data_IF_487390514736
#
_entry.id   IF_487390514736
#
_cell.length_a   1.000
_cell.length_b   1.000
_cell.length_c   1.000
_cell.angle_alpha   90.00
_cell.angle_beta   90.00
_cell.angle_gamma   90.00
#
_symmetry.space_group_name_H-M   'P 1'
#
loop_
_entity.id
_entity.type
_entity.pdbx_description
1 polymer ?
#
# COMPACT_ATOMS: atom_id res chain seq x y z
N UNK A 1 -13.44 -9.86 16.68
CA UNK A 1 -12.78 -10.66 15.40
C UNK A 1 -13.45 -9.70 14.97
N UNK A 2 -13.09 -9.40 13.86
CA UNK A 2 -12.57 -8.39 12.30
C UNK A 2 -14.25 -8.30 12.30
N UNK A 3 -15.20 -7.34 11.70
CA UNK A 3 -15.92 -7.37 10.94
C UNK A 3 -15.50 -8.06 9.51
N UNK A 4 -16.57 -8.74 9.04
CA UNK A 4 -16.00 -9.24 7.49
C UNK A 4 -16.16 -7.48 6.40
N UNK A 5 -15.54 -7.98 5.14
CA UNK A 5 -15.56 -6.95 4.63
C UNK A 5 -16.39 -7.48 3.26
N UNK A 6 -17.44 -8.11 3.49
CA UNK A 6 -18.15 -9.15 2.13
C UNK A 6 -19.44 -7.67 1.37
N UNK A 7 -18.54 -7.66 -0.02
CA UNK A 7 -19.13 -6.91 -0.56
C UNK A 7 -18.32 -5.66 -0.73
N UNK A 8 -17.85 -5.53 -0.14
CA UNK A 8 -16.68 -3.94 -0.29
C UNK A 8 -15.48 -4.15 -1.20
N UNK A 9 -15.90 -3.11 -1.79
CA UNK A 9 -14.78 -2.87 -2.93
C UNK A 9 -13.54 -2.24 -2.48
N UNK A 10 -12.16 -2.79 -2.94
CA UNK A 10 -11.39 -2.49 -2.44
C UNK A 10 -10.01 -2.36 -3.55
N UNK A 11 -9.27 -1.11 -3.75
CA UNK A 11 -8.79 -0.99 -4.40
C UNK A 11 -6.96 -1.19 -3.92
N UNK A 12 -6.27 -2.11 -4.15
CA UNK A 12 -4.98 -2.03 -4.00
C UNK A 12 -3.66 -1.78 -4.90
N UNK A 13 -3.16 -0.36 -4.92
CA UNK A 13 -2.29 -0.27 -5.93
C UNK A 13 -0.56 -1.20 -5.43
N UNK A 14 0.47 -1.73 -6.64
CA UNK A 14 1.27 -1.84 -6.32
C UNK A 14 0.82 -4.01 -5.77
N UNK A 15 -0.30 -4.36 -6.28
CA UNK A 15 -1.08 -5.70 -6.01
C UNK A 15 -0.30 -6.85 -6.67
N UNK A 16 1.06 -6.87 -7.24
CA UNK A 16 1.32 -7.75 -8.58
C UNK A 16 2.60 -8.04 -7.20
N UNK A 17 3.26 -8.06 -6.13
CA UNK A 17 3.70 -9.02 -5.71
C UNK A 17 3.82 -8.19 -3.82
N UNK A 18 4.51 -9.21 -3.14
CA UNK A 18 5.34 -8.47 -2.02
C UNK A 18 4.04 -8.26 -0.94
N UNK A 19 3.92 -7.54 -0.39
CA UNK A 19 2.66 -6.42 0.29
C UNK A 19 1.61 -6.61 -0.03
N UNK A 20 1.09 -6.18 -1.31
CA UNK A 20 0.12 -5.89 -2.44
C UNK A 20 -0.12 -6.85 -2.41
N UNK A 21 0.06 -8.07 -3.02
CA UNK A 21 -0.68 -9.37 -2.98
C UNK A 21 -1.09 -10.05 -2.07
N UNK A 22 0.09 -10.09 -0.80
CA UNK A 22 -0.54 -10.80 0.45
C UNK A 22 -1.77 -10.03 0.90
N UNK A 23 -1.59 -8.34 0.66
CA UNK A 23 -3.42 -7.44 1.01
C UNK A 23 -4.44 -8.33 0.44
N UNK A 24 -4.18 -8.28 -0.97
CA UNK A 24 -5.20 -8.89 -1.98
C UNK A 24 -6.01 -9.86 -1.62
N UNK A 25 -5.13 -11.03 -1.06
CA UNK A 25 -5.43 -12.53 -0.64
C UNK A 25 -6.32 -12.32 0.76
N UNK A 26 -5.40 -11.11 1.54
CA UNK A 26 -6.34 -11.26 3.04
C UNK A 26 -7.69 -10.40 2.93
N UNK A 27 -7.91 -9.58 1.99
CA UNK A 27 -8.92 -8.74 1.62
C UNK A 27 -10.18 -9.50 1.31
N UNK A 28 -9.84 -10.44 0.34
CA UNK A 28 -9.95 -11.89 -0.46
C UNK A 28 -11.25 -12.50 0.38
N UNK A 29 -10.26 -13.39 0.95
CA UNK A 29 -10.39 -14.13 2.46
C UNK A 29 -11.31 -13.96 3.51
N UNK A 30 -11.25 -12.30 3.80
CA UNK A 30 -12.60 -11.22 4.43
C UNK A 30 -13.67 -11.36 3.65
N UNK A 31 -13.80 -11.38 2.13
CA UNK A 31 -15.32 -11.53 1.37
C UNK A 31 -15.30 -9.47 0.50
N UNK A 32 -14.36 -9.41 0.31
CA UNK A 32 -14.04 -8.38 -0.65
C UNK A 32 -13.82 -8.48 -1.69
N UNK A 33 -14.80 -7.53 -2.52
CA UNK A 33 -14.23 -7.66 -3.91
C UNK A 33 -12.91 -6.76 -4.00
N UNK A 34 -11.96 -7.25 -5.31
CA UNK A 34 -11.00 -6.95 -5.18
C UNK A 34 -10.40 -6.60 -6.54
N UNK A 35 -9.87 -4.68 -6.44
CA UNK A 35 -9.49 -4.34 -7.72
C UNK A 35 -7.75 -4.21 -7.35
N UNK A 36 -7.18 -5.08 -8.45
CA UNK A 36 -5.64 -5.17 -8.59
C UNK A 36 -5.38 -4.11 -9.83
N UNK A 37 -4.14 -3.07 -8.96
CA UNK A 37 -3.58 -2.47 -9.69
C UNK A 37 -2.21 -2.35 -9.63
N UNK A 38 -1.21 -3.01 -10.85
CA UNK A 38 -0.05 -2.46 -11.21
C UNK A 38 0.02 -2.40 -12.18
N UNK A 39 1.94 -2.34 -12.66
CA UNK A 39 2.50 -2.40 -14.14
C UNK A 39 2.00 -3.47 -15.22
N UNK A 40 2.52 -4.53 -14.36
CA UNK A 40 1.77 -6.32 -14.78
C UNK A 40 0.95 -6.91 -14.94
N UNK A 41 0.71 -6.64 -16.02
CA UNK A 41 -1.15 -7.73 -16.15
C UNK A 41 -0.90 -8.98 -15.77
N UNK A 42 0.22 -9.59 -16.47
CA UNK A 42 0.21 -11.00 -16.07
C UNK A 42 0.91 -11.66 -14.63
N UNK A 43 0.85 -10.48 -13.92
CA UNK A 43 1.16 -10.80 -12.43
C UNK A 43 0.00 -10.71 -11.71
N UNK A 44 -0.97 -9.69 -12.35
CA UNK A 44 -2.04 -9.43 -11.55
C UNK A 44 -2.97 -10.61 -12.01
N UNK A 45 -3.50 -10.95 -13.05
CA UNK A 45 -4.37 -12.06 -13.78
C UNK A 45 -3.87 -13.40 -12.94
N UNK A 46 -2.21 -13.49 -12.81
CA UNK A 46 -1.79 -14.72 -12.14
C UNK A 46 -2.91 -14.67 -10.10
N UNK A 47 -2.44 -13.68 -9.60
CA UNK A 47 -3.00 -13.00 -8.26
C UNK A 47 -4.79 -13.13 -8.22
N UNK A 48 -5.35 -12.52 -8.78
CA UNK A 48 -7.09 -12.63 -9.85
C UNK A 48 -7.77 -13.93 -9.84
N UNK A 49 -6.38 -14.70 -10.64
CA UNK A 49 -7.01 -16.15 -10.90
C UNK A 49 -6.85 -16.79 -9.08
N UNK A 50 -5.82 -16.88 -8.16
CA UNK A 50 -5.63 -17.66 -7.12
C UNK A 50 -7.26 -16.89 -6.22
N UNK A 51 -7.77 -15.58 -5.93
CA UNK A 51 -8.29 -14.76 -5.59
C UNK A 51 -9.89 -15.25 -5.38
N UNK A 52 -10.46 -16.00 -6.98
CA UNK A 52 -11.52 -16.11 -7.53
C UNK A 52 -11.78 -17.58 -7.12
N UNK A 53 -10.56 -18.66 -7.28
CA UNK A 53 -10.79 -19.96 -6.92
C UNK A 53 -10.46 -19.89 -5.75
N UNK A 54 -9.83 -19.39 -4.70
CA UNK A 54 -9.66 -19.98 -3.56
C UNK A 54 -11.05 -18.86 -2.77
N UNK A 55 -11.42 -17.84 -2.63
CA UNK A 55 -12.65 -17.47 -1.97
C UNK A 55 -13.60 -17.08 -2.45
N UNK A 56 -13.78 -16.94 -4.29
CA UNK A 56 -15.22 -17.10 -4.82
C UNK A 56 -15.39 -15.40 -4.52
N UNK A 57 -14.54 -14.54 -4.83
CA UNK A 57 -14.89 -13.07 -4.66
C UNK A 57 -14.91 -12.72 -6.09
N UNK A 58 -15.29 -11.20 -6.48
CA UNK A 58 -14.85 -10.81 -7.82
C UNK A 58 -13.83 -10.22 -7.87
N UNK A 59 -13.10 -10.21 -8.97
CA UNK A 59 -11.74 -9.44 -9.06
C UNK A 59 -11.92 -8.36 -9.87
N UNK A 60 -11.18 -7.65 -10.13
CA UNK A 60 -11.06 -6.62 -11.08
C UNK A 60 -9.45 -6.31 -11.60
N UNK A 61 -8.80 -6.62 -12.33
CA UNK A 61 -7.24 -6.62 -13.07
C UNK A 61 -7.68 -4.85 -14.14
N UNK A 62 -6.61 -4.15 -13.51
CA UNK A 62 -6.40 -2.60 -14.22
C UNK A 62 -4.78 -2.87 -14.16
N UNK A 63 -4.30 -2.70 -15.58
CA UNK A 63 -2.75 -2.30 -15.92
C UNK A 63 -2.73 -0.71 -15.64
N UNK A 64 -2.26 -0.60 -14.72
CA UNK A 64 -1.97 0.88 -13.96
C UNK A 64 -0.42 1.09 -13.39
N UNK A 65 0.06 1.97 -14.40
CA UNK A 65 1.01 3.15 -13.35
C UNK A 65 0.91 4.46 -12.98
N UNK A 66 1.42 4.22 -11.83
CA UNK A 66 0.73 5.30 -10.33
C UNK A 66 1.20 6.35 -10.86
N UNK A 67 2.23 6.30 -11.41
CA UNK A 67 3.18 7.96 -11.84
C UNK A 67 2.61 8.46 -13.44
N UNK A 68 1.28 7.93 -13.91
CA UNK A 68 0.82 8.74 -15.31
C UNK A 68 -0.52 9.22 -14.21
N UNK A 69 -1.07 10.19 -14.08
CA UNK A 69 -2.16 10.38 -13.82
C UNK A 69 -3.10 9.85 -14.64
N UNK A 70 -3.73 9.80 -15.92
CA UNK A 70 -4.59 9.48 -16.59
C UNK A 70 -4.64 7.67 -16.53
N UNK A 71 -3.31 6.94 -16.10
CA UNK A 71 -3.88 5.32 -15.63
C UNK A 71 -4.54 5.53 -14.43
N UNK A 72 -4.21 6.62 -13.61
CA UNK A 72 -4.61 6.38 -12.18
C UNK A 72 -6.38 6.71 -12.37
N UNK A 73 -6.42 7.50 -12.81
CA UNK A 73 -8.15 8.47 -13.15
C UNK A 73 -8.81 6.73 -14.02
N UNK A 74 -8.32 6.20 -15.24
CA UNK A 74 -8.45 4.69 -15.46
C UNK A 74 -8.96 4.00 -14.82
N UNK A 75 -8.12 3.84 -13.41
CA UNK A 75 -8.55 2.73 -12.75
C UNK A 75 -9.71 3.37 -11.74
N UNK A 76 -9.94 4.54 -11.35
CA UNK A 76 -10.85 4.60 -10.59
C UNK A 76 -12.29 4.66 -11.24
N UNK A 77 -12.03 5.37 -12.29
CA UNK A 77 -13.70 4.81 -13.44
C UNK A 77 -13.98 3.83 -14.01
N UNK A 78 -12.60 2.57 -14.04
CA UNK A 78 -13.15 1.13 -14.10
C UNK A 78 -13.82 0.43 -12.83
N UNK A 79 -13.27 1.10 -12.04
CA UNK A 79 -13.61 0.71 -10.41
C UNK A 79 -15.26 0.40 -10.33
N UNK A 80 -15.15 2.71 -10.58
CA UNK A 80 -16.35 2.89 -10.18
C UNK A 80 -17.74 2.49 -11.02
N UNK A 81 -17.05 1.80 -12.31
CA UNK A 81 -17.69 1.24 -13.58
C UNK A 81 -18.38 -0.17 -13.12
N UNK A 82 -17.64 -0.62 -12.67
CA UNK A 82 -17.49 -2.20 -12.15
C UNK A 82 -18.47 -2.41 -10.92
N UNK A 83 -18.02 -2.10 -9.88
CA UNK A 83 -18.68 -2.14 -8.35
C UNK A 83 -19.56 -1.10 -8.09
N UNK A 84 -19.82 -0.13 -8.76
CA UNK A 84 -20.71 1.56 -7.95
C UNK A 84 -19.69 2.03 -7.43
N UNK A 85 -18.72 1.90 -6.46
CA UNK A 85 -18.47 2.65 -5.62
C UNK A 85 -17.03 2.24 -5.06
N UNK A 86 -16.21 2.88 -4.15
CA UNK A 86 -15.05 2.06 -3.27
C UNK A 86 -15.13 2.64 -1.84
N UNK A 87 -14.90 1.23 -1.13
CA UNK A 87 -15.10 1.09 0.04
C UNK A 87 -13.22 1.54 0.74
N UNK A 88 -12.49 0.51 -0.28
CA UNK A 88 -11.32 1.02 0.75
C UNK A 88 -10.29 1.22 -0.72
N UNK A 89 -9.62 2.26 -0.39
CA UNK A 89 -8.15 2.38 -1.16
C UNK A 89 -7.27 2.19 -0.26
N UNK A 90 -5.82 1.15 -0.47
CA UNK A 90 -4.86 0.85 -0.41
C UNK A 90 -3.68 1.35 -1.12
N UNK A 91 -3.32 2.71 -0.77
CA UNK A 91 -1.71 3.50 -1.15
C UNK A 91 -0.62 2.16 -0.85
N UNK A 92 -0.46 1.28 -1.08
CA UNK A 92 0.97 0.26 -1.22
C UNK A 92 1.85 0.53 -2.22
N UNK A 93 1.57 0.58 -3.26
CA UNK A 93 2.87 0.73 -4.58
C UNK A 93 4.07 2.04 -3.88
N UNK A 94 5.12 1.93 -4.03
CA UNK A 94 6.12 2.07 -3.76
C UNK A 94 7.76 1.45 -4.28
N UNK A 95 8.75 2.27 -4.08
CA UNK A 95 9.87 1.66 -4.21
C UNK A 95 10.96 2.49 -3.71
N UNK A 96 11.96 1.89 -3.60
CA UNK A 96 13.30 1.87 -2.90
C UNK A 96 14.27 2.13 -4.44
N UNK A 97 14.97 3.41 -4.81
CA UNK A 97 16.59 3.61 -5.02
C UNK A 97 17.51 4.68 -5.67
N UNK A 98 18.79 3.53 -5.53
CA UNK A 98 20.09 4.78 -5.26
C UNK A 98 20.09 4.36 -3.63
N UNK A 99 21.37 4.73 -3.44
CA UNK A 99 21.95 4.90 -1.66
C UNK A 99 21.68 6.34 -1.37
N UNK A 100 23.03 6.55 -1.38
CA UNK A 100 23.48 8.18 0.02
C UNK A 100 23.41 9.30 -1.02
N UNK A 101 23.27 9.91 -0.22
CA UNK A 101 22.61 11.39 -1.40
C UNK A 101 23.89 12.13 -2.72
N UNK A 102 25.25 11.36 -2.24
CA UNK A 102 25.88 12.10 -3.28
C UNK A 102 26.09 11.48 -4.65
N UNK A 103 25.73 9.94 -4.27
CA UNK A 103 25.87 8.99 -5.38
C UNK A 103 24.14 8.80 -6.00
N UNK A 104 23.34 9.24 -5.79
CA UNK A 104 22.10 9.49 -6.19
C UNK A 104 21.42 9.45 -7.25
N UNK A 105 21.12 9.49 -8.45
CA UNK A 105 21.05 9.96 -9.79
C UNK A 105 19.84 10.71 -9.52
N UNK A 106 19.80 11.86 -10.73
CA UNK A 106 18.36 12.44 -10.86
C UNK A 106 17.42 11.51 -11.39
N UNK A 107 17.51 10.69 -12.23
CA UNK A 107 16.30 9.76 -12.60
C UNK A 107 15.57 8.98 -11.80
N UNK A 108 16.47 8.06 -10.88
CA UNK A 108 16.51 7.61 -9.54
C UNK A 108 15.53 8.24 -8.55
N UNK A 109 16.10 9.56 -8.55
CA UNK A 109 15.36 10.72 -7.42
C UNK A 109 13.45 10.70 -8.39
N UNK A 110 13.50 10.76 -9.38
CA UNK A 110 12.73 11.23 -10.18
C UNK A 110 11.33 10.38 -10.29
N UNK A 111 12.14 9.44 -10.11
CA UNK A 111 11.32 7.31 -10.38
C UNK A 111 10.50 7.47 -8.90
N UNK A 112 11.58 7.59 -7.69
CA UNK A 112 10.98 7.65 -6.43
C UNK A 112 9.71 8.65 -5.65
N UNK A 113 10.29 9.65 -5.95
CA UNK A 113 9.07 11.17 -6.55
C UNK A 113 7.82 10.88 -7.03
N UNK A 114 7.91 10.46 -8.27
CA UNK A 114 6.88 10.00 -8.96
C UNK A 114 5.51 8.58 -8.43
N UNK A 115 6.78 7.65 -8.25
CA UNK A 115 5.83 6.49 -7.68
C UNK A 115 5.37 6.57 -6.08
N UNK A 116 6.55 7.48 -5.06
CA UNK A 116 5.57 7.04 -3.74
C UNK A 116 5.08 8.57 -3.29
N UNK A 117 5.44 9.46 -4.25
CA UNK A 117 4.72 10.89 -4.16
C UNK A 117 3.55 11.22 -4.64
N UNK A 118 4.25 11.11 -6.13
CA UNK A 118 2.49 11.85 -6.82
C UNK A 118 1.85 10.57 -7.06
N UNK A 119 2.29 9.66 -7.03
CA UNK A 119 1.45 7.98 -7.36
C UNK A 119 0.11 7.55 -5.79
N UNK A 120 1.22 8.31 -5.00
CA UNK A 120 -0.28 8.45 -4.03
C UNK A 120 -1.29 9.60 -3.62
N UNK A 121 -0.39 10.69 -4.02
CA UNK A 121 -1.74 11.80 -4.61
C UNK A 121 -2.26 11.59 -5.66
N UNK A 122 -2.25 11.39 -6.21
CA UNK A 122 -2.92 10.77 -7.80
C UNK A 122 -4.27 9.98 -7.39
N UNK A 123 -4.03 8.40 -6.82
CA UNK A 123 -4.53 7.85 -6.25
C UNK A 123 -5.69 8.26 -5.29
N UNK A 124 -4.98 8.99 -3.91
CA UNK A 124 -5.82 9.66 -3.25
C UNK A 124 -7.14 10.42 -3.30
N UNK A 125 -6.54 11.51 -4.41
CA UNK A 125 -7.03 12.19 -5.33
C UNK A 125 -8.35 11.63 -5.59
N UNK A 126 -8.37 11.01 -6.55
CA UNK A 126 -9.36 10.32 -7.57
C UNK A 126 -9.78 9.73 -6.60
N UNK A 127 -9.98 8.53 -5.77
CA UNK A 127 -10.63 8.02 -4.63
C UNK A 127 -11.47 8.79 -3.49
N UNK A 128 -10.67 9.86 -3.46
CA UNK A 128 -11.63 10.28 -1.94
C UNK A 128 -12.59 10.95 -2.19
N UNK A 129 -13.63 11.57 -3.57
CA UNK A 129 -15.19 11.74 -3.67
C UNK A 129 -15.84 10.10 -3.29
N UNK A 130 -15.37 9.13 -4.29
CA UNK A 130 -16.03 7.86 -3.84
C UNK A 130 -16.06 7.18 -2.58
N UNK A 131 -14.99 7.00 -2.24
CA UNK A 131 -14.60 6.54 -0.57
C UNK A 131 -15.62 7.23 0.51
N UNK A 132 -15.91 8.78 0.22
CA UNK A 132 -16.21 9.51 1.36
C UNK A 132 -18.19 9.49 0.96
N UNK A 133 -18.39 8.76 -0.38
CA UNK A 133 -19.76 8.63 -0.40
C UNK A 133 -20.40 6.94 0.23
N UNK A 134 -19.09 6.63 0.65
CA UNK A 134 -19.40 5.07 1.14
C UNK A 134 -18.89 4.86 2.66
N UNK A 135 -18.66 6.27 3.25
CA UNK A 135 -17.85 5.89 5.19
C UNK A 135 -16.65 4.99 5.12
N UNK A 136 -16.16 4.78 3.76
CA UNK A 136 -14.79 4.31 3.60
C UNK A 136 -13.89 4.43 3.95
N UNK A 137 -12.59 3.65 4.03
CA UNK A 137 -11.52 3.83 4.13
C UNK A 137 -10.32 4.01 3.54
N UNK A 138 -8.80 5.20 3.81
CA UNK A 138 -7.98 5.15 2.96
C UNK A 138 -6.57 4.78 3.56
N UNK A 139 -6.26 3.79 3.65
CA UNK A 139 -4.91 2.97 4.11
C UNK A 139 -3.54 3.37 2.94
N UNK A 140 -2.64 4.25 3.80
CA UNK A 140 -1.55 4.16 3.49
C UNK A 140 0.28 3.24 4.00
N UNK A 141 0.13 2.77 3.01
CA UNK A 141 1.68 1.76 3.59
C UNK A 141 2.81 2.85 3.44
N UNK A 142 3.10 3.40 4.21
CA UNK A 142 4.11 4.16 4.59
C UNK A 142 5.70 3.53 4.82
N UNK A 143 6.55 3.72 6.49
CA UNK A 143 7.51 2.81 6.48
C UNK A 143 8.26 3.29 7.77
N UNK A 144 8.99 2.49 8.23
CA UNK A 144 9.95 2.82 9.33
C UNK A 144 10.78 3.83 9.23
N UNK A 145 10.99 4.66 7.56
CA UNK A 145 11.57 5.35 7.06
C UNK A 145 11.12 6.70 7.14
N UNK A 146 9.99 6.40 7.52
CA UNK A 146 8.92 7.65 7.42
C UNK A 146 8.65 8.23 8.93
N UNK A 147 9.65 7.61 9.35
CA UNK A 147 9.54 7.84 11.31
C UNK A 147 10.47 8.59 11.65
N UNK A 148 12.50 7.41 11.09
CA UNK A 148 13.35 7.51 11.38
C UNK A 148 14.31 7.66 10.52
N UNK A 149 15.58 8.43 10.71
CA UNK A 149 16.14 8.48 9.55
C UNK A 149 16.94 7.76 9.28
N UNK A 150 17.24 7.73 7.90
CA UNK A 150 17.78 6.22 7.01
C UNK A 150 19.27 6.97 6.21
N UNK A 151 20.50 6.98 6.88
CA UNK A 151 21.41 7.80 6.12
C UNK A 151 22.18 6.94 4.95
N UNK A 152 21.65 5.81 4.72
CA UNK A 152 22.02 4.92 3.33
C UNK A 152 20.83 5.42 2.27
N UNK A 153 19.67 5.52 2.36
CA UNK A 153 18.84 5.86 1.45
C UNK A 153 17.67 7.11 2.03
N UNK A 154 18.22 8.79 2.24
CA UNK A 154 17.75 9.75 2.46
C UNK A 154 16.77 10.43 2.08
N UNK A 155 16.75 10.22 0.41
CA UNK A 155 15.60 10.94 -0.27
C UNK A 155 14.56 9.82 -0.12
N UNK A 156 14.58 8.16 -0.38
CA UNK A 156 13.21 7.32 -0.03
C UNK A 156 12.78 7.62 1.69
N UNK A 157 13.65 7.74 2.71
CA UNK A 157 13.16 8.40 3.67
C UNK A 157 12.09 9.19 3.64
N UNK A 158 12.68 10.52 3.12
CA UNK A 158 11.94 11.78 2.83
C UNK A 158 10.58 11.30 2.29
N UNK A 159 10.50 10.59 1.05
CA UNK A 159 9.26 10.29 0.20
C UNK A 159 8.21 9.55 1.42
N UNK A 160 9.02 8.77 2.36
CA UNK A 160 8.13 8.36 3.53
C UNK A 160 7.72 8.63 4.44
N UNK A 161 8.71 10.15 4.97
CA UNK A 161 7.68 10.99 6.03
C UNK A 161 6.90 11.92 5.32
N UNK A 162 7.29 12.41 3.79
CA UNK A 162 5.89 12.87 2.97
C UNK A 162 4.39 12.25 3.03
N UNK A 163 4.80 11.13 3.00
CA UNK A 163 3.59 10.13 3.03
C UNK A 163 2.73 10.43 4.18
N UNK A 164 3.56 9.93 5.30
CA UNK A 164 3.20 9.94 6.44
C UNK A 164 2.25 11.75 6.68
N UNK A 165 3.01 12.26 6.84
CA UNK A 165 2.51 13.64 7.25
C UNK A 165 1.26 14.56 6.33
N UNK A 166 0.84 13.40 4.88
CA UNK A 166 0.10 13.93 4.23
C UNK A 166 -1.51 13.05 4.08
N UNK A 167 -1.12 11.87 4.54
CA UNK A 167 -2.15 10.86 5.13
C UNK A 167 -2.16 11.60 6.66
N UNK A 168 -1.63 12.33 7.61
CA UNK A 168 -2.46 12.89 8.66
C UNK A 168 -2.69 14.09 7.85
N UNK A 169 -2.68 14.84 7.46
CA UNK A 169 -3.43 16.12 6.90
C UNK A 169 -4.73 15.24 6.32
N UNK A 170 -4.64 14.62 5.59
CA UNK A 170 -5.98 14.02 4.68
C UNK A 170 -6.32 13.23 5.56
N UNK A 171 -6.48 12.87 7.41
CA UNK A 171 -7.60 12.23 7.82
C UNK A 171 -7.72 13.95 8.67
N UNK A 172 -7.26 14.75 8.59
CA UNK A 172 -7.93 15.77 9.34
C UNK A 172 -8.82 16.75 8.33
N UNK A 173 -8.66 15.99 7.07
CA UNK A 173 -9.65 16.71 5.78
C UNK A 173 -11.02 16.33 5.86
N UNK A 174 -10.47 14.66 5.55
CA UNK A 174 -12.08 13.65 5.58
C UNK A 174 -12.71 12.94 6.60
N UNK A 175 -11.66 13.78 7.76
CA UNK A 175 -12.76 12.42 8.96
C UNK A 175 -14.27 13.09 9.63
N UNK A 176 -14.24 14.06 9.54
CA UNK A 176 -15.81 15.21 9.18
C UNK A 176 -16.76 14.14 8.54
N UNK A 177 -16.49 13.98 7.22
CA UNK A 177 -17.35 12.87 6.42
C UNK A 177 -17.29 11.46 6.50
N UNK A 178 -16.39 11.02 7.62
CA UNK A 178 -16.68 9.72 8.08
C UNK A 178 -15.65 8.68 7.56
N UNK A 179 -14.77 9.14 6.91
CA UNK A 179 -13.36 8.46 6.23
C UNK A 179 -12.72 8.41 7.10
N UNK A 180 -12.26 6.43 7.09
CA UNK A 180 -11.36 6.74 7.78
C UNK A 180 -9.73 6.70 7.38
N UNK A 181 -8.97 6.99 8.35
CA UNK A 181 -7.47 7.02 7.57
C UNK A 181 -6.39 6.14 8.33
N UNK A 182 -5.93 5.45 7.68
CA UNK A 182 -4.90 4.59 8.16
C UNK A 182 -3.38 4.64 7.52
N UNK A 183 -2.48 5.06 8.21
CA UNK A 183 -0.94 4.71 8.25
C UNK A 183 -0.59 3.09 8.85
N UNK A 184 0.18 2.55 7.77
CA UNK A 184 0.64 1.46 8.23
C UNK A 184 2.89 1.38 7.91
N UNK A 185 2.86 1.38 9.35
CA UNK A 185 4.61 1.38 8.98
C UNK A 185 5.29 0.06 9.03
N UNK A 186 5.87 -0.65 8.10
CA UNK A 186 6.51 -1.68 7.96
C UNK A 186 8.08 -1.56 8.27
N UNK A 187 8.56 -1.96 9.01
CA UNK A 187 9.95 -2.31 8.81
C UNK A 187 10.60 -3.06 7.17
N UNK A 188 12.00 -3.57 8.01
CA UNK A 188 12.05 -4.76 6.75
C UNK A 188 10.98 -5.67 6.37
N UNK A 189 10.55 -5.93 5.30
CA UNK A 189 9.27 -6.69 4.74
C UNK A 189 10.05 -7.95 4.02
N UNK A 190 10.31 -9.15 4.19
CA UNK A 190 10.28 -10.21 3.23
C UNK A 190 9.92 -10.67 1.76
N UNK A 191 10.18 -9.21 0.87
CA UNK A 191 9.63 -9.34 -0.19
C UNK A 191 10.51 -9.32 -1.73
N UNK A 192 9.90 -8.84 -2.71
CA UNK A 192 10.80 -8.67 -4.17
C UNK A 192 11.32 -6.53 -3.99
N UNK A 193 11.17 -6.26 -3.05
CA UNK A 193 11.74 -5.12 -2.82
C UNK A 193 12.84 -4.77 -2.79
N UNK A 194 13.68 -4.08 -3.01
CA UNK A 194 14.88 -3.75 -3.19
C UNK A 194 15.67 -4.61 -4.54
N UNK A 195 14.58 -5.09 -5.39
CA UNK A 195 15.32 -6.16 -6.12
C UNK A 195 16.05 -5.24 -7.57
N UNK A 196 15.81 -3.94 -7.82
CA UNK A 196 16.44 -3.05 -8.77
C UNK A 196 17.84 -2.36 -8.54
N UNK A 197 18.40 -2.28 -7.22
CA UNK A 197 19.43 -1.88 -6.57
C UNK A 197 19.95 -3.04 -6.13
N UNK A 198 19.65 -4.44 -6.06
CA UNK A 198 20.85 -5.57 -5.45
C UNK A 198 19.68 -6.55 -5.63
N UNK A 199 19.94 -7.26 -4.55
CA UNK A 199 19.36 -8.84 -4.07
C UNK A 199 17.84 -7.96 -3.37
N UNK A 200 16.96 -8.65 -3.62
CA UNK A 200 15.76 -8.45 -3.07
C UNK A 200 15.81 -8.74 -1.65
N UNK A 201 14.83 -8.37 -0.47
CA UNK A 201 14.64 -8.73 0.42
C UNK A 201 14.55 -10.13 0.68
N UNK A 202 13.23 -10.89 0.16
CA UNK A 202 13.27 -12.13 0.43
C UNK A 202 14.19 -13.01 -0.20
N UNK A 203 15.57 -12.47 -0.76
CA UNK A 203 16.99 -12.73 -0.67
C UNK A 203 17.78 -12.93 0.37
N UNK A 204 18.29 -11.61 1.66
CA UNK A 204 18.45 -11.24 1.62
C UNK A 204 18.23 -11.49 3.69
N UNK A 205 17.27 -12.05 3.47
CA UNK A 205 16.68 -12.42 4.79
C UNK A 205 16.03 -13.81 4.85
N UNK A 206 15.92 -14.76 5.40
CA UNK A 206 15.73 -16.49 6.05
C UNK A 206 13.74 -16.13 6.03
N UNK A 207 13.17 -16.81 6.10
CA UNK A 207 11.73 -16.63 6.87
C UNK A 207 12.03 -16.67 8.07
N UNK A 208 11.08 -15.57 8.70
CA UNK A 208 11.35 -15.52 10.05
C UNK A 208 12.14 -14.91 10.46
N UNK A 209 12.52 -14.17 9.48
CA UNK A 209 14.28 -13.12 10.24
C UNK A 209 13.57 -11.87 10.32
N UNK A 210 13.29 -11.23 9.41
CA UNK A 210 11.87 -10.42 9.11
C UNK A 210 10.38 -10.32 9.01
N UNK A 211 9.60 -9.04 8.99
CA UNK A 211 8.43 -9.27 8.73
C UNK A 211 8.12 -10.03 7.45
N UNK A 212 6.94 -10.83 7.61
CA UNK A 212 6.51 -11.08 6.59
C UNK A 212 5.20 -10.19 6.05
N UNK A 213 5.21 -10.61 4.54
CA UNK A 213 3.98 -9.55 3.79
C UNK A 213 2.77 -9.78 4.63
N UNK A 214 2.35 -11.19 4.85
CA UNK A 214 1.28 -11.52 5.36
C UNK A 214 0.96 -11.01 6.83
N UNK A 215 2.12 -10.55 7.64
CA UNK A 215 1.81 -10.05 8.43
C UNK A 215 1.00 -8.48 8.44
N UNK A 216 1.92 -7.73 7.30
CA UNK A 216 0.95 -6.70 6.93
C UNK A 216 -0.03 -6.21 6.19
N UNK A 217 -0.52 -7.50 5.72
CA UNK A 217 -1.55 -7.56 5.03
C UNK A 217 -2.74 -7.57 6.22
N UNK A 218 -2.20 -8.72 6.61
CA UNK A 218 -3.02 -8.75 8.50
C UNK A 218 -3.69 -7.82 8.79
N UNK A 219 -2.33 -6.27 9.35
CA UNK A 219 -2.72 -5.48 9.88
C UNK A 219 -3.84 -4.32 8.86
N UNK A 220 -3.61 -4.60 7.59
CA UNK A 220 -3.96 -3.85 6.38
C UNK A 220 -5.78 -4.27 6.98
N UNK A 221 -6.23 -5.68 6.63
CA UNK A 221 -7.26 -5.88 7.13
C UNK A 221 -7.77 -5.51 8.22
N UNK A 222 -7.22 -5.69 9.16
CA UNK A 222 -7.69 -5.02 10.86
C UNK A 222 -7.85 -3.69 10.63
N UNK A 223 -7.18 -2.84 10.30
CA UNK A 223 -7.76 -1.40 10.09
C UNK A 223 -8.61 -1.13 8.84
N UNK A 224 -9.15 -2.26 7.80
CA UNK A 224 -10.29 -1.79 7.01
C UNK A 224 -11.43 -2.03 7.29
N UNK A 225 -11.18 -2.84 8.61
CA UNK A 225 -12.54 -3.88 8.75
C UNK A 225 -13.37 -3.07 9.95
N UNK A 226 -13.01 -1.70 10.31
CA UNK A 226 -13.70 -0.94 11.17
C UNK A 226 -14.41 0.01 10.89
N UNK A 227 -15.44 -0.05 11.20
CA UNK A 227 -16.77 0.95 10.40
C UNK A 227 -16.87 1.85 12.29
N UNK A 228 -16.39 1.55 13.00
CA UNK A 228 -17.17 3.12 14.45
C UNK A 228 -15.97 4.01 14.79
N UNK A 229 -14.70 3.23 14.37
CA UNK A 229 -13.24 4.31 14.81
C UNK A 229 -11.83 3.95 14.12
N UNK A 230 -11.13 4.80 13.75
CA UNK A 230 -10.13 4.83 12.35
C UNK A 230 -9.04 4.09 13.80
N UNK A 231 -8.19 3.27 13.12
CA UNK A 231 -6.78 3.16 13.33
C UNK A 231 -5.80 3.88 12.48
N UNK A 232 -5.32 5.05 13.46
CA UNK A 232 -4.23 6.04 12.90
C UNK A 232 -3.37 5.73 12.12
N UNK A 233 -2.88 5.04 13.13
CA UNK A 233 -1.12 4.42 12.50
C UNK A 233 -1.09 2.97 13.51
N UNK A 234 -0.61 2.12 12.54
CA UNK A 234 0.28 0.84 12.59
C UNK A 234 1.81 0.89 12.44
N UNK A 235 2.43 0.80 13.20
CA UNK A 235 4.25 0.18 13.80
C UNK A 235 4.34 -1.30 13.81
N UNK A 236 4.67 -2.12 12.46
CA UNK A 236 4.68 -3.41 12.30
C UNK A 236 6.76 -3.59 11.92
N UNK A 237 7.29 -3.34 13.15
CA UNK A 237 8.65 -3.73 13.08
C UNK A 237 9.26 -5.34 13.46
N UNK A 238 10.48 -6.11 12.83
CA UNK A 238 11.09 -6.86 13.75
C UNK A 238 11.51 -6.80 14.86
N UNK A 239 11.36 -7.65 15.97
CA UNK A 239 11.44 -7.85 17.19
C UNK A 239 12.23 -6.84 17.81
N UNK A 240 13.32 -7.40 17.19
CA UNK A 240 14.76 -6.88 17.38
C UNK A 240 15.24 -5.33 17.01
N UNK A 241 14.62 -4.98 16.25
CA UNK A 241 14.14 -3.54 15.37
C UNK A 241 15.01 -2.59 15.88
N UNK A 242 15.09 -2.35 16.96
CA UNK A 242 15.81 -1.15 18.18
C UNK A 242 16.93 -2.04 18.95
N UNK A 243 17.27 -3.29 19.14
CA UNK A 243 18.20 -4.05 19.56
C UNK A 243 19.88 -3.11 20.20
N UNK A 244 19.97 -2.23 18.67
CA UNK A 244 21.10 -2.01 18.31
C UNK A 244 21.72 -0.37 18.29
N UNK A 245 20.15 0.31 18.68
CA UNK A 245 19.66 1.68 18.84
C UNK A 245 20.33 2.13 19.89
N UNK A 246 20.50 1.60 21.04
CA UNK A 246 20.44 2.22 22.22
C UNK A 246 22.03 1.57 22.92
N UNK A 247 22.94 1.04 22.12
CA UNK A 247 24.38 0.69 22.16
C UNK A 247 25.02 1.97 21.36
#
# INVERSE_FOLDING_TARGET
MSEPLEQDTVIVTGASSGIGAATCRELAAAGANVVLAARSEERLEAVADDLETDHGVETLVVPTDVREEDDVDALIEATVDRFGGIDVLVNNAGLARGSDVESLTTDEYETMQATNVDGVFYATRAAVPHVRERDGHLIFVASFAGQYPRPFNPVYAASKWWVRGFAKSVAAQVGDDGVGVTIVNPSEVRSEFGAADGDPFAERFDEGEVTEPEEIAAAIRFAASRAGSSVTELDLYRRDKFADTFE
#
